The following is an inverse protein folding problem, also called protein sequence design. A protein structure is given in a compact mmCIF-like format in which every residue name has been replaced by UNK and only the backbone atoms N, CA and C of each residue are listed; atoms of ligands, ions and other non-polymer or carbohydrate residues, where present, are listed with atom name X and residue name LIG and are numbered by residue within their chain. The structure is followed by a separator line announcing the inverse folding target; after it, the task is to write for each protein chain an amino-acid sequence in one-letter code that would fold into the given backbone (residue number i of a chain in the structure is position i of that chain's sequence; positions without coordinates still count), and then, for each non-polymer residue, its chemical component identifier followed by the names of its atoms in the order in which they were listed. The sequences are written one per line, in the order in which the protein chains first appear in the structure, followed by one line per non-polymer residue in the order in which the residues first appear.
data_IF_678476625177
#
_entry.id   IF_678476625177
#
_cell.length_a   1.000
_cell.length_b   1.000
_cell.length_c   1.000
_cell.angle_alpha   90.00
_cell.angle_beta   90.00
_cell.angle_gamma   90.00
#
_symmetry.space_group_name_H-M   'P 1'
#
loop_
_entity.id
_entity.type
_entity.pdbx_description
1 polymer ?
2 non-polymer ?
3 non-polymer ?
4 non-polymer ?
5 non-polymer ?
6 water ?
#
# COMPACT_ATOMS: atom_id res chain seq x y z
N UNK A 1 10.63 28.26 -10.46
CA UNK A 1 10.49 27.02 -9.65
C UNK A 1 11.76 26.63 -8.88
N UNK A 2 12.44 27.67 -8.39
CA UNK A 2 13.76 27.39 -7.77
C UNK A 2 13.54 26.51 -6.60
N UNK A 3 14.25 25.38 -6.53
CA UNK A 3 14.08 24.52 -5.35
C UNK A 3 12.86 23.60 -5.44
N UNK A 4 12.12 23.65 -6.56
CA UNK A 4 10.86 22.85 -6.71
C UNK A 4 11.01 21.80 -7.77
N UNK A 5 12.15 21.79 -8.46
CA UNK A 5 12.23 20.89 -9.53
C UNK A 5 12.65 19.56 -9.08
N UNK A 6 11.95 18.58 -9.59
CA UNK A 6 12.34 17.21 -9.35
C UNK A 6 13.19 16.71 -10.51
N UNK A 7 13.89 15.61 -10.33
CA UNK A 7 14.63 15.06 -11.45
C UNK A 7 13.79 14.86 -12.71
N UNK A 8 14.41 15.12 -13.84
CA UNK A 8 13.70 14.96 -15.11
C UNK A 8 13.16 13.54 -15.36
N UNK A 9 13.81 12.52 -14.83
CA UNK A 9 13.37 11.12 -14.91
C UNK A 9 12.56 10.64 -13.67
N UNK A 10 12.06 11.61 -12.88
CA UNK A 10 11.31 11.26 -11.71
C UNK A 10 10.02 10.54 -12.15
N UNK A 11 9.60 9.55 -11.40
CA UNK A 11 8.35 8.84 -11.67
C UNK A 11 7.21 9.62 -11.00
N UNK A 12 6.15 9.92 -11.74
CA UNK A 12 5.03 10.71 -11.23
C UNK A 12 3.84 9.82 -11.54
N UNK A 13 3.11 9.41 -10.51
CA UNK A 13 1.95 8.56 -10.77
C UNK A 13 0.84 8.81 -9.75
N UNK A 14 -0.18 8.00 -9.94
CA UNK A 14 -1.20 7.75 -8.97
C UNK A 14 -1.39 6.27 -8.77
N UNK A 15 -1.99 5.88 -7.64
CA UNK A 15 -2.07 4.54 -7.16
C UNK A 15 -3.47 4.07 -6.93
N UNK A 16 -3.70 2.76 -7.15
CA UNK A 16 -4.92 2.04 -6.83
C UNK A 16 -4.61 0.63 -6.44
N UNK A 17 -5.59 -0.11 -6.00
CA UNK A 17 -5.51 -1.55 -5.65
C UNK A 17 -6.72 -2.25 -6.26
N UNK A 18 -6.58 -3.48 -6.71
CA UNK A 18 -7.56 -4.21 -7.51
C UNK A 18 -8.90 -4.29 -6.81
N UNK A 19 -8.99 -4.70 -5.57
CA UNK A 19 -10.31 -4.91 -4.96
C UNK A 19 -10.98 -3.53 -4.76
N UNK A 20 -10.19 -2.48 -4.55
CA UNK A 20 -10.76 -1.18 -4.30
C UNK A 20 -11.45 -0.59 -5.56
N UNK A 21 -11.03 -0.95 -6.77
CA UNK A 21 -11.51 -0.29 -8.00
C UNK A 21 -12.23 -1.18 -8.99
N UNK A 22 -11.83 -2.46 -9.07
CA UNK A 22 -12.13 -3.24 -10.23
C UNK A 22 -13.59 -3.61 -10.41
N UNK A 23 -14.26 -4.04 -9.36
CA UNK A 23 -15.50 -4.68 -9.57
C UNK A 23 -15.43 -5.97 -10.38
N UNK A 24 -16.49 -6.30 -11.10
CA UNK A 24 -16.44 -7.55 -11.90
C UNK A 24 -15.95 -8.76 -11.09
N UNK A 25 -16.51 -8.94 -9.91
CA UNK A 25 -15.97 -9.84 -8.91
C UNK A 25 -16.15 -11.29 -9.32
N UNK A 26 -17.16 -11.59 -10.12
CA UNK A 26 -17.50 -12.98 -10.53
C UNK A 26 -17.17 -13.17 -12.02
N UNK A 27 -16.59 -12.22 -12.67
CA UNK A 27 -16.40 -12.32 -14.11
C UNK A 27 -15.10 -12.94 -14.48
N UNK A 28 -15.16 -13.61 -15.63
CA UNK A 28 -13.91 -14.11 -16.33
C UNK A 28 -13.01 -14.99 -15.40
N UNK A 29 -13.66 -15.82 -14.64
CA UNK A 29 -13.01 -16.86 -13.85
C UNK A 29 -12.50 -16.40 -12.51
N UNK A 30 -12.75 -15.15 -12.14
CA UNK A 30 -12.24 -14.70 -10.83
C UNK A 30 -12.75 -15.56 -9.69
N UNK A 31 -11.85 -15.86 -8.75
CA UNK A 31 -12.20 -16.57 -7.54
C UNK A 31 -12.76 -15.67 -6.49
N UNK A 32 -12.95 -16.23 -5.32
CA UNK A 32 -13.45 -15.54 -4.13
C UNK A 32 -12.29 -15.11 -3.27
N UNK A 33 -12.15 -13.84 -2.94
CA UNK A 33 -11.08 -13.36 -2.02
C UNK A 33 -11.65 -13.18 -0.61
N UNK A 34 -10.72 -13.06 0.36
CA UNK A 34 -11.11 -12.73 1.68
C UNK A 34 -11.86 -11.43 1.84
N UNK A 35 -11.73 -10.53 0.89
CA UNK A 35 -12.42 -9.25 0.98
C UNK A 35 -13.82 -9.36 0.36
N UNK A 36 -14.02 -10.32 -0.55
CA UNK A 36 -15.40 -10.68 -0.97
C UNK A 36 -16.14 -11.21 0.25
N UNK A 37 -15.56 -12.16 0.95
CA UNK A 37 -16.21 -12.77 2.12
C UNK A 37 -16.46 -11.67 3.14
N UNK A 38 -15.48 -10.85 3.46
CA UNK A 38 -15.57 -9.86 4.52
C UNK A 38 -16.54 -8.80 4.17
N UNK A 39 -16.50 -8.28 2.95
CA UNK A 39 -17.46 -7.19 2.54
C UNK A 39 -18.88 -7.70 2.58
N UNK A 40 -19.15 -8.98 2.36
CA UNK A 40 -20.50 -9.56 2.36
C UNK A 40 -20.84 -10.09 3.74
N UNK A 41 -20.05 -9.78 4.75
CA UNK A 41 -20.35 -10.15 6.14
C UNK A 41 -21.04 -8.91 6.80
N UNK A 42 -22.25 -9.11 7.35
CA UNK A 42 -22.94 -7.98 7.96
C UNK A 42 -22.14 -7.22 9.00
N UNK A 43 -22.07 -5.90 8.83
CA UNK A 43 -21.46 -4.99 9.75
C UNK A 43 -19.92 -4.80 9.63
N UNK A 44 -19.26 -5.57 8.75
CA UNK A 44 -17.81 -5.38 8.58
C UNK A 44 -17.45 -4.08 7.83
N UNK A 45 -18.34 -3.59 6.96
CA UNK A 45 -18.07 -2.41 6.20
C UNK A 45 -19.06 -1.29 6.72
N UNK A 46 -18.56 -0.06 6.82
CA UNK A 46 -19.30 1.04 7.57
C UNK A 46 -20.65 1.37 6.93
N UNK A 47 -20.73 1.26 5.64
CA UNK A 47 -21.87 1.80 4.88
C UNK A 47 -22.64 0.86 4.00
N UNK A 48 -22.51 -0.47 4.27
CA UNK A 48 -23.28 -1.39 3.46
C UNK A 48 -22.81 -1.63 2.05
N UNK A 49 -21.61 -1.16 1.73
CA UNK A 49 -21.14 -1.31 0.36
C UNK A 49 -20.15 -2.46 0.30
N UNK A 50 -19.87 -2.83 -0.94
CA UNK A 50 -18.91 -3.92 -1.19
C UNK A 50 -18.08 -3.48 -2.36
N UNK A 51 -17.10 -4.34 -2.68
CA UNK A 51 -16.34 -4.15 -3.88
C UNK A 51 -16.93 -4.76 -5.12
N UNK A 52 -18.20 -5.17 -5.11
CA UNK A 52 -18.72 -5.90 -6.23
C UNK A 52 -18.67 -5.14 -7.53
N UNK A 53 -18.95 -3.84 -7.48
CA UNK A 53 -18.83 -2.94 -8.65
C UNK A 53 -17.64 -1.97 -8.49
N UNK A 54 -17.59 -1.29 -7.32
CA UNK A 54 -16.51 -0.33 -7.02
C UNK A 54 -16.46 0.70 -8.15
N UNK A 55 -15.33 0.93 -8.79
CA UNK A 55 -15.23 1.85 -9.90
C UNK A 55 -15.45 1.22 -11.29
N UNK A 56 -15.77 -0.08 -11.31
CA UNK A 56 -15.89 -0.88 -12.48
C UNK A 56 -14.67 -0.79 -13.35
N UNK A 57 -13.48 -0.72 -12.71
CA UNK A 57 -12.26 -0.57 -13.52
C UNK A 57 -11.87 -1.83 -14.26
N UNK A 58 -12.42 -3.00 -13.91
CA UNK A 58 -12.21 -4.18 -14.73
C UNK A 58 -12.64 -3.86 -16.19
N UNK A 59 -13.78 -3.21 -16.29
CA UNK A 59 -14.24 -2.86 -17.61
C UNK A 59 -13.76 -1.49 -18.06
N UNK A 60 -13.51 -0.61 -17.09
CA UNK A 60 -13.34 0.82 -17.32
C UNK A 60 -11.88 1.32 -17.16
N UNK A 61 -10.89 0.41 -17.09
CA UNK A 61 -9.55 0.86 -16.88
C UNK A 61 -9.07 1.76 -18.01
N UNK A 62 -9.68 1.71 -19.21
CA UNK A 62 -9.30 2.71 -20.21
C UNK A 62 -9.66 4.15 -19.82
N UNK A 63 -10.79 4.31 -19.13
CA UNK A 63 -11.12 5.60 -18.54
C UNK A 63 -10.04 6.04 -17.55
N UNK A 64 -9.57 5.06 -16.72
CA UNK A 64 -8.54 5.35 -15.76
C UNK A 64 -7.28 5.82 -16.44
N UNK A 65 -6.90 5.16 -17.54
CA UNK A 65 -5.79 5.58 -18.36
C UNK A 65 -5.97 6.99 -18.91
N UNK A 66 -7.18 7.28 -19.36
CA UNK A 66 -7.51 8.62 -19.79
C UNK A 66 -7.27 9.69 -18.73
N UNK A 67 -7.65 9.38 -17.50
CA UNK A 67 -7.40 10.29 -16.42
C UNK A 67 -5.87 10.46 -16.17
N UNK A 68 -5.15 9.37 -16.08
CA UNK A 68 -3.71 9.43 -15.90
C UNK A 68 -3.04 10.30 -16.91
N UNK A 69 -3.48 10.16 -18.16
CA UNK A 69 -2.89 10.96 -19.21
C UNK A 69 -3.29 12.45 -19.11
N UNK A 70 -4.55 12.67 -18.77
CA UNK A 70 -5.06 14.04 -18.61
C UNK A 70 -4.23 14.73 -17.52
N UNK A 71 -3.82 13.96 -16.54
CA UNK A 71 -2.99 14.44 -15.46
C UNK A 71 -1.50 14.63 -15.77
N UNK A 72 -1.04 14.07 -16.89
CA UNK A 72 0.31 14.15 -17.33
C UNK A 72 1.24 13.32 -16.49
N UNK A 73 0.71 12.28 -15.91
CA UNK A 73 1.49 11.25 -15.17
C UNK A 73 2.38 10.48 -16.10
N UNK A 74 3.42 9.88 -15.57
CA UNK A 74 4.24 8.96 -16.35
C UNK A 74 4.30 7.56 -15.82
N UNK A 75 3.48 7.20 -14.85
CA UNK A 75 3.42 5.91 -14.25
C UNK A 75 2.06 5.66 -13.60
N UNK A 76 1.78 4.41 -13.32
CA UNK A 76 0.53 4.01 -12.64
C UNK A 76 0.90 2.83 -11.78
N UNK A 77 0.60 2.99 -10.52
CA UNK A 77 0.75 1.93 -9.55
C UNK A 77 -0.59 1.32 -9.32
N UNK A 78 -0.72 0.07 -9.61
CA UNK A 78 -1.93 -0.73 -9.49
C UNK A 78 -1.61 -2.13 -9.03
N UNK A 79 -2.62 -2.86 -8.57
CA UNK A 79 -2.30 -4.25 -8.18
C UNK A 79 -2.96 -5.25 -9.14
N UNK A 80 -2.42 -6.42 -9.19
CA UNK A 80 -3.00 -7.56 -9.84
C UNK A 80 -3.72 -8.39 -8.83
N UNK A 81 -4.97 -8.78 -9.09
CA UNK A 81 -5.78 -9.55 -8.19
C UNK A 81 -5.38 -11.04 -8.30
N UNK A 82 -4.74 -11.58 -7.25
CA UNK A 82 -4.46 -13.06 -7.17
C UNK A 82 -5.67 -13.90 -7.47
N UNK A 83 -6.91 -13.53 -6.98
CA UNK A 83 -8.07 -14.31 -7.36
C UNK A 83 -8.38 -14.39 -8.87
N UNK A 84 -7.92 -13.41 -9.66
CA UNK A 84 -8.05 -13.53 -11.14
C UNK A 84 -7.01 -14.40 -11.77
N UNK A 85 -5.85 -14.58 -11.08
CA UNK A 85 -4.73 -15.29 -11.70
C UNK A 85 -4.69 -16.79 -11.30
N UNK A 86 -4.89 -17.03 -10.00
CA UNK A 86 -4.97 -18.39 -9.44
C UNK A 86 -6.20 -18.38 -8.58
N UNK A 87 -7.36 -18.64 -9.18
CA UNK A 87 -8.63 -18.44 -8.42
C UNK A 87 -8.77 -19.18 -7.09
N UNK A 88 -8.16 -20.37 -7.04
CA UNK A 88 -8.20 -21.16 -5.81
C UNK A 88 -7.00 -20.86 -4.90
N UNK A 89 -6.12 -19.96 -5.25
CA UNK A 89 -4.96 -19.61 -4.44
C UNK A 89 -3.81 -20.50 -4.75
N UNK A 90 -4.02 -21.78 -4.49
CA UNK A 90 -3.12 -22.88 -4.84
C UNK A 90 -3.92 -23.71 -5.80
N UNK A 91 -3.45 -23.71 -7.05
CA UNK A 91 -4.28 -24.30 -8.05
C UNK A 91 -3.89 -23.86 -9.42
N UNK A 92 -4.74 -24.24 -10.39
CA UNK A 92 -4.44 -23.83 -11.78
C UNK A 92 -4.53 -22.33 -12.07
N UNK A 93 -3.79 -21.92 -13.05
CA UNK A 93 -3.89 -20.57 -13.56
C UNK A 93 -5.19 -20.32 -14.23
N UNK A 94 -5.55 -19.03 -14.29
CA UNK A 94 -6.70 -18.59 -15.04
C UNK A 94 -6.21 -17.65 -16.15
N UNK A 95 -6.02 -18.15 -17.34
CA UNK A 95 -5.36 -17.42 -18.34
C UNK A 95 -6.13 -16.15 -18.75
N UNK A 96 -7.44 -16.19 -18.63
CA UNK A 96 -8.23 -14.95 -18.91
C UNK A 96 -7.81 -13.81 -17.99
N UNK A 97 -7.41 -14.18 -16.76
CA UNK A 97 -6.93 -13.10 -15.81
C UNK A 97 -5.62 -12.53 -16.25
N UNK A 98 -4.65 -13.38 -16.59
CA UNK A 98 -3.40 -12.93 -17.08
C UNK A 98 -3.54 -12.08 -18.36
N UNK A 99 -4.41 -12.52 -19.26
CA UNK A 99 -4.56 -11.85 -20.52
C UNK A 99 -5.18 -10.44 -20.28
N UNK A 100 -6.08 -10.32 -19.31
CA UNK A 100 -6.62 -8.98 -19.03
C UNK A 100 -5.52 -8.03 -18.64
N UNK A 101 -4.67 -8.46 -17.69
CA UNK A 101 -3.66 -7.52 -17.21
C UNK A 101 -2.60 -7.27 -18.30
N UNK A 102 -2.37 -8.28 -19.18
CA UNK A 102 -1.46 -8.09 -20.28
C UNK A 102 -1.94 -6.98 -21.21
N UNK A 103 -3.22 -7.02 -21.48
CA UNK A 103 -3.79 -5.95 -22.30
C UNK A 103 -3.68 -4.57 -21.60
N UNK A 104 -3.95 -4.57 -20.31
CA UNK A 104 -3.88 -3.35 -19.51
C UNK A 104 -2.43 -2.81 -19.52
N UNK A 105 -1.40 -3.69 -19.34
CA UNK A 105 -0.04 -3.24 -19.45
C UNK A 105 0.30 -2.68 -20.79
N UNK A 106 -0.22 -3.31 -21.86
CA UNK A 106 0.12 -2.76 -23.19
C UNK A 106 -0.55 -1.40 -23.43
N UNK A 107 -1.71 -1.28 -22.88
CA UNK A 107 -2.44 -0.01 -22.98
C UNK A 107 -1.71 1.13 -22.23
N UNK A 108 -1.22 0.82 -21.01
CA UNK A 108 -0.46 1.75 -20.25
C UNK A 108 0.83 2.14 -20.93
N UNK A 109 1.64 1.16 -21.34
CA UNK A 109 2.87 1.46 -21.97
C UNK A 109 2.70 2.29 -23.26
N UNK A 110 1.69 1.90 -24.02
CA UNK A 110 1.34 2.67 -25.19
C UNK A 110 1.08 4.13 -24.93
N UNK A 111 0.43 4.39 -23.83
CA UNK A 111 0.17 5.74 -23.36
C UNK A 111 1.31 6.49 -22.63
N UNK A 112 2.46 5.87 -22.53
CA UNK A 112 3.58 6.50 -21.91
C UNK A 112 3.50 6.39 -20.38
N UNK A 113 2.79 5.39 -19.84
CA UNK A 113 2.58 5.15 -18.39
C UNK A 113 3.25 3.88 -17.95
N UNK A 114 4.28 4.09 -17.17
CA UNK A 114 5.07 2.93 -16.69
C UNK A 114 4.21 2.15 -15.66
N UNK A 115 4.02 0.85 -15.82
CA UNK A 115 3.30 0.10 -14.81
C UNK A 115 4.15 -0.17 -13.61
N UNK A 116 3.68 0.19 -12.43
CA UNK A 116 4.34 -0.22 -11.19
C UNK A 116 3.44 -1.20 -10.49
N UNK A 117 3.68 -2.51 -10.67
CA UNK A 117 2.71 -3.53 -10.33
C UNK A 117 2.90 -4.02 -8.90
N UNK A 118 1.82 -4.00 -8.09
CA UNK A 118 1.82 -4.60 -6.76
C UNK A 118 1.19 -6.01 -6.94
N UNK A 119 1.91 -7.08 -6.54
CA UNK A 119 1.36 -8.38 -6.65
C UNK A 119 0.24 -8.66 -5.60
N UNK A 120 0.47 -8.23 -4.32
CA UNK A 120 -0.45 -8.54 -3.23
C UNK A 120 -0.90 -7.29 -2.57
N UNK A 121 -2.15 -6.89 -2.86
CA UNK A 121 -2.78 -5.75 -2.16
C UNK A 121 -4.02 -6.27 -1.51
N UNK A 122 -3.87 -7.31 -0.69
CA UNK A 122 -4.78 -7.71 0.36
C UNK A 122 -5.83 -8.75 0.00
N UNK A 123 -6.00 -9.03 -1.26
CA UNK A 123 -7.05 -9.90 -1.74
C UNK A 123 -6.61 -11.38 -1.84
N UNK A 124 -6.26 -11.91 -0.69
CA UNK A 124 -5.99 -13.34 -0.58
C UNK A 124 -7.07 -14.22 -1.04
N UNK A 125 -6.84 -15.20 -1.89
CA UNK A 125 -7.94 -16.17 -2.18
C UNK A 125 -8.54 -16.86 -1.00
N UNK A 126 -9.87 -16.84 -0.91
CA UNK A 126 -10.53 -17.42 0.25
C UNK A 126 -10.15 -18.89 0.54
N UNK A 127 -9.99 -19.70 -0.53
CA UNK A 127 -9.62 -21.08 -0.24
C UNK A 127 -8.35 -21.20 0.58
N UNK A 128 -7.40 -20.26 0.40
CA UNK A 128 -6.21 -20.25 1.27
C UNK A 128 -6.54 -19.93 2.70
N UNK A 129 -7.42 -18.94 2.90
CA UNK A 129 -7.83 -18.58 4.23
C UNK A 129 -8.54 -19.74 4.92
N UNK A 130 -9.23 -20.56 4.17
CA UNK A 130 -9.88 -21.76 4.72
C UNK A 130 -8.87 -22.72 5.32
N UNK A 131 -7.65 -22.62 4.84
CA UNK A 131 -6.52 -23.41 5.29
C UNK A 131 -5.56 -22.56 6.10
N UNK A 132 -6.07 -21.59 6.89
CA UNK A 132 -5.36 -20.72 7.81
C UNK A 132 -4.79 -19.42 7.22
N UNK A 133 -4.87 -19.33 5.90
CA UNK A 133 -4.38 -18.10 5.25
C UNK A 133 -3.01 -17.75 5.61
N UNK A 134 -2.73 -16.52 6.01
CA UNK A 134 -1.36 -16.08 6.29
C UNK A 134 -0.91 -16.75 7.62
N UNK A 135 -1.78 -17.39 8.31
CA UNK A 135 -1.46 -18.25 9.49
C UNK A 135 -0.73 -19.52 9.08
N UNK A 136 -0.61 -19.84 7.78
CA UNK A 136 0.06 -21.06 7.32
C UNK A 136 1.23 -20.76 6.43
N UNK A 137 2.36 -21.45 6.64
CA UNK A 137 3.54 -21.38 5.77
C UNK A 137 3.26 -21.71 4.35
N UNK A 138 2.33 -22.61 4.10
CA UNK A 138 1.99 -23.04 2.74
C UNK A 138 1.53 -21.84 1.93
N UNK A 139 0.88 -20.86 2.59
CA UNK A 139 0.45 -19.68 1.81
C UNK A 139 1.59 -18.89 1.26
N UNK A 140 2.70 -18.81 2.01
CA UNK A 140 3.91 -18.19 1.53
C UNK A 140 4.44 -18.86 0.28
N UNK A 141 4.45 -20.22 0.27
CA UNK A 141 4.95 -20.94 -0.86
C UNK A 141 4.12 -20.65 -2.09
N UNK A 142 2.82 -20.72 -1.89
CA UNK A 142 1.94 -20.56 -3.06
C UNK A 142 1.87 -19.08 -3.48
N UNK A 143 2.12 -18.11 -2.57
CA UNK A 143 2.26 -16.71 -3.00
C UNK A 143 3.43 -16.57 -3.95
N UNK A 144 4.58 -17.23 -3.65
CA UNK A 144 5.71 -17.15 -4.52
C UNK A 144 5.42 -17.76 -5.89
N UNK A 145 4.65 -18.83 -5.92
CA UNK A 145 4.19 -19.48 -7.14
C UNK A 145 3.39 -18.55 -8.07
N UNK A 146 2.47 -17.89 -7.39
CA UNK A 146 1.66 -16.82 -8.06
C UNK A 146 2.55 -15.74 -8.61
N UNK A 147 3.54 -15.24 -7.84
CA UNK A 147 4.51 -14.22 -8.31
C UNK A 147 5.24 -14.69 -9.56
N UNK A 148 5.64 -15.95 -9.57
CA UNK A 148 6.33 -16.57 -10.66
C UNK A 148 5.46 -16.56 -11.94
N UNK A 149 4.21 -16.99 -11.79
CA UNK A 149 3.29 -17.06 -12.93
C UNK A 149 3.12 -15.70 -13.56
N UNK A 150 2.90 -14.70 -12.69
CA UNK A 150 2.62 -13.38 -13.25
C UNK A 150 3.84 -12.79 -13.98
N UNK A 151 5.02 -12.87 -13.37
CA UNK A 151 6.25 -12.33 -13.93
C UNK A 151 6.64 -13.07 -15.21
N UNK A 152 6.36 -14.35 -15.27
CA UNK A 152 6.57 -15.07 -16.51
C UNK A 152 5.83 -14.46 -17.69
N UNK A 153 4.59 -14.03 -17.45
CA UNK A 153 3.80 -13.48 -18.51
C UNK A 153 4.02 -12.01 -18.78
N UNK A 154 4.25 -11.22 -17.75
CA UNK A 154 4.32 -9.80 -17.86
C UNK A 154 5.67 -9.13 -17.70
N UNK A 155 6.65 -9.93 -17.22
CA UNK A 155 7.96 -9.40 -16.98
C UNK A 155 8.86 -9.05 -18.17
N UNK A 156 8.41 -9.30 -19.39
CA UNK A 156 9.07 -8.73 -20.58
C UNK A 156 8.75 -7.30 -20.83
N UNK A 157 7.71 -6.80 -20.12
CA UNK A 157 7.23 -5.45 -20.27
C UNK A 157 7.26 -4.59 -19.00
N UNK A 158 7.09 -5.24 -17.85
CA UNK A 158 7.03 -4.55 -16.54
C UNK A 158 8.32 -4.83 -15.79
N UNK A 159 9.10 -3.80 -15.60
CA UNK A 159 10.33 -3.93 -14.85
C UNK A 159 10.16 -3.76 -13.37
N UNK A 160 9.24 -2.93 -12.92
CA UNK A 160 9.14 -2.53 -11.50
C UNK A 160 7.99 -3.19 -10.84
N UNK A 161 8.24 -4.02 -9.85
CA UNK A 161 7.37 -4.87 -9.14
C UNK A 161 7.47 -4.73 -7.70
N UNK A 162 6.33 -4.72 -6.99
CA UNK A 162 6.30 -4.86 -5.51
C UNK A 162 5.62 -6.15 -5.17
N UNK A 163 6.18 -6.91 -4.25
CA UNK A 163 5.60 -8.14 -3.81
C UNK A 163 4.32 -7.85 -2.98
N UNK A 164 4.51 -7.29 -1.81
CA UNK A 164 3.36 -6.99 -0.92
C UNK A 164 3.18 -5.46 -0.77
N UNK A 165 1.93 -5.09 -0.51
CA UNK A 165 1.58 -3.83 0.01
C UNK A 165 1.22 -3.92 1.46
N UNK A 166 2.00 -3.21 2.33
CA UNK A 166 1.59 -2.98 3.76
C UNK A 166 1.27 -4.28 4.50
N UNK A 167 2.29 -5.17 4.66
CA UNK A 167 2.08 -6.40 5.43
C UNK A 167 1.71 -6.14 6.91
N UNK A 168 2.04 -4.98 7.47
CA UNK A 168 1.54 -4.65 8.81
C UNK A 168 0.03 -4.67 8.79
N UNK A 169 -0.58 -4.07 7.75
CA UNK A 169 -2.03 -4.05 7.73
C UNK A 169 -2.61 -5.46 7.61
N UNK A 170 -2.11 -6.20 6.64
CA UNK A 170 -2.61 -7.55 6.38
C UNK A 170 -2.56 -8.39 7.64
N UNK A 171 -1.42 -8.30 8.30
CA UNK A 171 -1.19 -9.09 9.53
C UNK A 171 -2.01 -8.56 10.73
N UNK A 172 -1.81 -7.31 11.06
CA UNK A 172 -2.34 -6.72 12.30
C UNK A 172 -3.76 -6.34 12.15
N UNK A 173 -4.14 -5.60 11.09
CA UNK A 173 -5.55 -5.28 10.96
C UNK A 173 -6.35 -6.49 10.57
N UNK A 174 -5.78 -7.46 9.83
CA UNK A 174 -6.50 -8.62 9.40
C UNK A 174 -6.63 -9.77 10.37
N UNK A 175 -5.64 -9.94 11.26
CA UNK A 175 -5.56 -11.13 12.12
C UNK A 175 -5.53 -10.78 13.62
N UNK A 176 -5.18 -9.56 13.99
CA UNK A 176 -5.06 -9.18 15.41
C UNK A 176 -6.18 -8.30 15.79
N UNK A 177 -6.42 -7.23 15.02
CA UNK A 177 -7.38 -6.21 15.42
C UNK A 177 -8.73 -6.40 14.81
N UNK A 178 -8.82 -7.28 13.81
CA UNK A 178 -10.02 -7.68 13.20
C UNK A 178 -10.76 -6.65 12.33
N UNK A 179 -10.15 -5.55 11.98
CA UNK A 179 -10.85 -4.55 11.23
C UNK A 179 -10.74 -4.71 9.72
N UNK A 180 -9.80 -5.53 9.29
CA UNK A 180 -9.64 -5.87 7.83
C UNK A 180 -9.84 -7.35 7.65
N UNK A 181 -10.07 -7.79 6.42
CA UNK A 181 -10.20 -9.22 6.06
C UNK A 181 -8.86 -9.93 6.43
N UNK A 182 -9.02 -11.15 6.96
CA UNK A 182 -10.21 -11.96 7.17
C UNK A 182 -11.04 -11.59 8.42
N UNK A 183 -10.48 -10.83 9.33
CA UNK A 183 -11.14 -10.32 10.53
C UNK A 183 -10.89 -11.08 11.81
N UNK A 184 -9.74 -11.74 11.94
CA UNK A 184 -9.47 -12.40 13.22
C UNK A 184 -8.99 -11.42 14.24
N UNK A 185 -9.00 -11.87 15.54
CA UNK A 185 -8.71 -10.99 16.59
C UNK A 185 -7.76 -11.64 17.61
N UNK A 186 -6.60 -12.10 17.17
CA UNK A 186 -5.63 -12.78 18.11
C UNK A 186 -4.25 -12.30 17.83
N UNK A 187 -3.55 -11.78 18.85
CA UNK A 187 -2.19 -11.35 18.65
C UNK A 187 -1.23 -12.36 18.04
N UNK A 188 -1.18 -13.60 18.56
CA UNK A 188 -0.26 -14.57 18.09
C UNK A 188 -0.57 -14.88 16.59
N UNK A 189 -1.83 -14.85 16.21
CA UNK A 189 -2.18 -15.11 14.78
C UNK A 189 -1.71 -13.94 13.90
N UNK A 190 -1.81 -12.74 14.42
CA UNK A 190 -1.28 -11.60 13.65
C UNK A 190 0.24 -11.69 13.50
N UNK A 191 0.97 -11.99 14.58
CA UNK A 191 2.38 -12.14 14.43
C UNK A 191 2.85 -13.29 13.56
N UNK A 192 2.13 -14.38 13.58
CA UNK A 192 2.42 -15.51 12.75
C UNK A 192 2.17 -15.09 11.26
N UNK A 193 1.06 -14.38 11.07
CA UNK A 193 0.74 -13.85 9.71
C UNK A 193 1.85 -12.92 9.22
N UNK A 194 2.39 -12.08 10.09
CA UNK A 194 3.46 -11.18 9.70
C UNK A 194 4.69 -11.94 9.19
N UNK A 195 5.07 -12.98 9.91
CA UNK A 195 6.13 -13.81 9.47
C UNK A 195 5.96 -14.53 8.17
N UNK A 196 4.79 -15.12 8.00
CA UNK A 196 4.46 -15.80 6.74
C UNK A 196 4.34 -14.83 5.51
N UNK A 197 3.89 -13.61 5.85
CA UNK A 197 3.93 -12.53 4.84
C UNK A 197 5.35 -12.20 4.42
N UNK A 198 6.17 -11.95 5.44
CA UNK A 198 7.57 -11.70 5.16
C UNK A 198 8.29 -12.84 4.37
N UNK A 199 8.02 -14.05 4.79
CA UNK A 199 8.51 -15.24 4.13
C UNK A 199 8.05 -15.35 2.71
N UNK A 200 6.74 -15.18 2.54
CA UNK A 200 6.22 -15.13 1.18
C UNK A 200 6.84 -14.09 0.28
N UNK A 201 7.08 -12.91 0.81
CA UNK A 201 7.83 -11.86 0.15
C UNK A 201 9.17 -12.37 -0.31
N UNK A 202 9.87 -12.99 0.62
CA UNK A 202 11.27 -13.37 0.33
C UNK A 202 11.33 -14.51 -0.69
N UNK A 203 10.44 -15.45 -0.56
CA UNK A 203 10.30 -16.57 -1.47
C UNK A 203 9.89 -16.07 -2.86
N UNK A 204 9.03 -15.05 -2.86
CA UNK A 204 8.62 -14.55 -4.17
C UNK A 204 9.68 -13.79 -4.93
N UNK A 205 10.46 -12.97 -4.24
CA UNK A 205 11.58 -12.23 -4.80
C UNK A 205 12.47 -13.26 -5.54
N UNK A 206 12.88 -14.32 -4.85
CA UNK A 206 13.78 -15.32 -5.51
C UNK A 206 13.11 -15.98 -6.71
N UNK A 207 11.81 -16.34 -6.53
CA UNK A 207 10.97 -16.92 -7.62
C UNK A 207 10.83 -16.02 -8.84
N UNK A 208 10.63 -14.76 -8.60
CA UNK A 208 10.51 -13.76 -9.64
C UNK A 208 11.77 -13.58 -10.41
N UNK A 209 12.91 -13.52 -9.74
CA UNK A 209 14.21 -13.30 -10.46
C UNK A 209 14.48 -14.51 -11.33
N UNK A 210 14.11 -15.68 -10.86
CA UNK A 210 14.30 -16.96 -11.68
C UNK A 210 13.41 -17.01 -12.90
N UNK A 211 12.17 -16.55 -12.74
CA UNK A 211 11.10 -16.68 -13.71
C UNK A 211 11.12 -15.56 -14.74
N UNK A 212 11.73 -14.44 -14.37
CA UNK A 212 11.75 -13.24 -15.22
C UNK A 212 12.51 -13.40 -16.53
N UNK A 213 11.95 -12.85 -17.66
CA UNK A 213 12.77 -12.89 -18.88
C UNK A 213 13.80 -11.83 -19.00
N UNK A 214 13.83 -10.86 -18.09
CA UNK A 214 14.84 -9.83 -18.04
C UNK A 214 15.10 -9.45 -16.57
N UNK A 215 16.16 -8.71 -16.24
CA UNK A 215 16.35 -8.32 -14.87
C UNK A 215 15.17 -7.38 -14.47
N UNK A 216 14.74 -7.60 -13.26
CA UNK A 216 13.66 -6.77 -12.66
C UNK A 216 14.16 -5.91 -11.56
N UNK A 217 13.37 -4.86 -11.28
CA UNK A 217 13.54 -3.99 -10.16
C UNK A 217 12.40 -4.33 -9.16
N UNK A 218 12.72 -5.12 -8.14
CA UNK A 218 11.78 -5.67 -7.18
C UNK A 218 11.89 -4.97 -5.87
N UNK A 219 10.73 -4.55 -5.36
CA UNK A 219 10.62 -3.89 -4.07
C UNK A 219 9.48 -4.52 -3.18
N UNK A 220 9.31 -3.96 -2.02
CA UNK A 220 8.21 -4.18 -1.17
C UNK A 220 7.73 -2.85 -0.72
N UNK A 221 6.39 -2.72 -0.41
CA UNK A 221 5.81 -1.50 -0.01
C UNK A 221 5.39 -1.56 1.46
N UNK A 222 5.94 -0.66 2.25
CA UNK A 222 5.57 -0.59 3.69
C UNK A 222 4.89 0.70 4.06
N UNK A 223 3.84 0.67 4.87
CA UNK A 223 3.33 1.82 5.56
C UNK A 223 4.29 2.09 6.70
N UNK A 224 4.70 3.34 6.81
CA UNK A 224 5.60 3.75 7.92
C UNK A 224 4.97 4.90 8.61
N UNK A 225 4.95 4.85 9.95
CA UNK A 225 4.36 5.92 10.77
C UNK A 225 5.44 6.45 11.74
N UNK A 226 6.00 7.60 11.40
CA UNK A 226 7.06 8.15 12.32
C UNK A 226 6.32 8.44 13.64
N UNK A 227 6.99 8.03 14.68
CA UNK A 227 6.44 8.04 16.04
C UNK A 227 7.25 9.00 16.95
N UNK A 228 6.54 9.77 17.75
CA UNK A 228 7.19 10.77 18.58
C UNK A 228 6.59 10.71 19.98
N UNK A 229 7.48 10.65 21.00
CA UNK A 229 6.85 10.63 22.35
C UNK A 229 6.20 11.91 22.76
N UNK A 230 5.06 11.88 23.47
CA UNK A 230 4.41 13.10 23.82
C UNK A 230 5.14 13.91 24.89
N UNK A 231 6.00 13.26 25.63
CA UNK A 231 6.94 13.94 26.51
C UNK A 231 8.20 13.15 26.51
N UNK A 232 9.18 13.68 27.24
CA UNK A 232 10.47 12.93 27.37
C UNK A 232 10.55 12.03 28.61
N UNK A 233 9.45 11.78 29.25
CA UNK A 233 9.42 10.85 30.32
C UNK A 233 9.86 9.48 29.83
N UNK A 234 10.52 8.68 30.70
CA UNK A 234 10.80 7.28 30.33
C UNK A 234 9.60 6.50 29.75
N UNK A 235 8.43 6.71 30.38
CA UNK A 235 7.20 6.01 30.07
C UNK A 235 6.73 6.35 28.66
N UNK A 236 6.80 7.63 28.32
CA UNK A 236 6.26 8.06 26.98
C UNK A 236 7.26 7.73 25.90
N UNK A 237 8.54 7.87 26.21
CA UNK A 237 9.59 7.43 25.26
C UNK A 237 9.52 5.95 25.00
N UNK A 238 9.32 5.10 26.02
CA UNK A 238 9.22 3.72 25.80
C UNK A 238 7.98 3.34 24.97
N UNK A 239 6.91 4.07 25.25
CA UNK A 239 5.69 3.88 24.48
C UNK A 239 5.86 4.20 23.03
N UNK A 240 6.59 5.26 22.78
CA UNK A 240 6.95 5.61 21.36
C UNK A 240 7.76 4.50 20.75
N UNK A 241 8.77 3.99 21.47
CA UNK A 241 9.55 2.93 20.94
C UNK A 241 8.79 1.66 20.63
N UNK A 242 7.89 1.24 21.54
CA UNK A 242 7.06 0.06 21.29
C UNK A 242 6.17 0.28 20.03
N UNK A 243 5.51 1.42 19.94
CA UNK A 243 4.67 1.66 18.75
C UNK A 243 5.54 1.65 17.51
N UNK A 244 6.66 2.36 17.56
CA UNK A 244 7.62 2.29 16.45
C UNK A 244 8.04 0.87 16.08
N UNK A 245 8.23 -0.04 17.07
CA UNK A 245 8.67 -1.37 16.77
C UNK A 245 7.53 -2.19 16.17
N UNK A 246 6.35 -1.93 16.69
CA UNK A 246 5.09 -2.65 16.30
C UNK A 246 4.83 -2.46 14.80
N UNK A 247 4.98 -1.21 14.37
CA UNK A 247 4.54 -0.81 12.97
C UNK A 247 5.76 -0.85 12.06
N UNK A 248 6.89 -0.23 12.47
CA UNK A 248 7.99 0.01 11.55
C UNK A 248 9.06 -0.99 11.60
N UNK A 249 9.72 -1.14 12.78
CA UNK A 249 10.90 -1.94 12.86
C UNK A 249 10.69 -3.44 12.75
N UNK A 250 9.49 -3.89 13.13
CA UNK A 250 9.10 -5.25 12.99
C UNK A 250 9.29 -5.76 11.56
N UNK A 251 9.03 -4.85 10.56
CA UNK A 251 9.26 -5.18 9.19
C UNK A 251 10.58 -4.74 8.60
N UNK A 252 10.95 -3.51 8.84
CA UNK A 252 12.25 -2.97 8.38
C UNK A 252 13.46 -3.78 8.78
N UNK A 253 13.51 -4.20 10.04
CA UNK A 253 14.69 -4.90 10.50
C UNK A 253 14.93 -6.25 9.86
N UNK A 254 13.96 -7.18 9.82
CA UNK A 254 14.17 -8.43 9.10
C UNK A 254 14.40 -8.24 7.62
N UNK A 255 13.77 -7.21 7.02
CA UNK A 255 14.08 -6.94 5.64
C UNK A 255 15.53 -6.51 5.37
N UNK A 256 16.11 -5.87 6.38
CA UNK A 256 17.43 -5.26 6.37
C UNK A 256 18.49 -6.29 6.87
N UNK A 257 18.08 -7.51 7.06
CA UNK A 257 18.90 -8.62 7.52
C UNK A 257 19.29 -8.48 8.98
N UNK A 258 18.52 -7.75 9.78
CA UNK A 258 18.88 -7.46 11.20
C UNK A 258 18.11 -8.39 12.15
N UNK A 259 17.35 -9.35 11.61
CA UNK A 259 16.47 -10.26 12.39
C UNK A 259 15.31 -9.43 12.86
N UNK A 260 14.40 -10.02 13.61
CA UNK A 260 13.38 -9.20 14.27
C UNK A 260 13.92 -8.33 15.41
N UNK A 261 13.37 -7.17 15.70
CA UNK A 261 13.93 -6.34 16.80
C UNK A 261 13.71 -7.03 18.14
N UNK A 262 14.82 -7.15 18.87
CA UNK A 262 14.84 -7.97 20.10
C UNK A 262 13.97 -7.39 21.18
N UNK A 263 13.82 -6.06 21.26
CA UNK A 263 12.91 -5.41 22.19
C UNK A 263 11.52 -5.87 21.99
N UNK A 264 11.15 -6.01 20.71
CA UNK A 264 9.80 -6.45 20.40
C UNK A 264 9.57 -7.96 20.67
N UNK A 265 10.50 -8.74 20.23
CA UNK A 265 10.52 -10.20 20.49
C UNK A 265 10.31 -10.43 22.00
N UNK A 266 11.14 -9.79 22.81
CA UNK A 266 11.02 -9.93 24.27
C UNK A 266 9.69 -9.46 24.78
N UNK A 267 9.21 -8.33 24.27
CA UNK A 267 7.91 -7.81 24.59
C UNK A 267 6.75 -8.73 24.23
N UNK A 268 6.78 -9.29 23.04
CA UNK A 268 5.71 -10.19 22.64
C UNK A 268 5.79 -11.58 23.33
N UNK A 269 6.96 -11.91 23.85
CA UNK A 269 7.26 -13.26 24.38
C UNK A 269 6.57 -14.39 23.66
N UNK A 270 5.46 -14.84 24.26
CA UNK A 270 4.77 -16.11 23.89
C UNK A 270 4.05 -16.00 22.56
N UNK A 271 3.61 -14.78 22.28
CA UNK A 271 2.88 -14.50 21.08
C UNK A 271 3.81 -14.45 19.86
N UNK A 272 5.13 -14.32 20.03
CA UNK A 272 6.05 -14.13 18.91
C UNK A 272 6.22 -15.39 18.13
N UNK A 273 6.34 -15.29 16.79
CA UNK A 273 6.45 -16.51 16.00
C UNK A 273 7.83 -17.13 16.16
N UNK A 274 7.96 -18.41 15.84
CA UNK A 274 9.31 -19.00 15.81
C UNK A 274 9.91 -18.73 14.44
N UNK A 275 11.07 -18.09 14.48
CA UNK A 275 11.72 -17.54 13.31
C UNK A 275 13.08 -18.17 13.17
N UNK A 276 13.16 -19.24 12.41
CA UNK A 276 14.44 -19.87 12.25
C UNK A 276 15.38 -19.04 11.31
N UNK A 277 16.69 -19.21 11.50
CA UNK A 277 17.70 -18.54 10.71
C UNK A 277 17.46 -18.61 9.21
N UNK A 278 16.96 -19.76 8.78
CA UNK A 278 16.73 -20.05 7.37
C UNK A 278 15.64 -19.10 6.77
N UNK A 279 14.59 -18.88 7.52
CA UNK A 279 13.49 -18.02 7.07
C UNK A 279 14.00 -16.58 7.05
N UNK A 280 14.74 -16.17 8.08
CA UNK A 280 15.26 -14.79 8.11
C UNK A 280 16.17 -14.53 6.94
N UNK A 281 16.94 -15.52 6.50
CA UNK A 281 17.80 -15.35 5.35
C UNK A 281 16.95 -15.11 4.08
N UNK A 282 15.88 -15.85 3.99
CA UNK A 282 15.01 -15.79 2.82
C UNK A 282 14.27 -14.44 2.81
N UNK A 283 13.89 -14.00 4.00
CA UNK A 283 13.16 -12.72 4.18
C UNK A 283 14.00 -11.54 3.73
N UNK A 284 15.34 -11.59 3.92
CA UNK A 284 16.26 -10.55 3.55
C UNK A 284 16.71 -10.68 2.11
N UNK A 285 15.95 -11.36 1.26
CA UNK A 285 16.37 -11.43 -0.16
C UNK A 285 16.63 -10.03 -0.69
N UNK A 286 17.74 -9.80 -1.44
CA UNK A 286 18.05 -8.46 -1.83
C UNK A 286 16.92 -7.79 -2.72
N UNK A 287 16.65 -6.58 -2.33
CA UNK A 287 15.70 -5.71 -3.03
C UNK A 287 16.33 -4.66 -3.83
N UNK A 288 15.65 -4.25 -4.91
CA UNK A 288 16.12 -3.14 -5.69
C UNK A 288 15.62 -1.78 -5.34
N UNK A 289 14.53 -1.72 -4.58
CA UNK A 289 13.91 -0.46 -4.08
C UNK A 289 13.01 -0.73 -2.91
N UNK A 290 12.62 0.30 -2.18
CA UNK A 290 11.61 0.20 -1.15
C UNK A 290 10.62 1.27 -1.39
N UNK A 291 9.38 0.87 -1.29
CA UNK A 291 8.25 1.78 -1.30
C UNK A 291 7.72 2.19 0.01
N UNK A 292 7.52 3.49 0.18
CA UNK A 292 7.03 4.05 1.41
C UNK A 292 5.64 4.58 1.21
N UNK A 293 4.69 4.09 2.01
CA UNK A 293 3.33 4.65 2.06
C UNK A 293 3.28 5.50 3.31
N UNK A 294 3.03 6.79 3.14
CA UNK A 294 3.05 7.79 4.20
C UNK A 294 1.77 8.53 4.24
N UNK A 295 1.17 8.48 5.44
CA UNK A 295 0.02 9.26 5.70
C UNK A 295 0.06 10.13 6.96
N UNK A 296 0.62 9.57 8.05
CA UNK A 296 0.41 10.27 9.33
C UNK A 296 1.54 9.89 10.25
N UNK A 297 1.65 10.67 11.34
CA UNK A 297 2.57 10.35 12.43
C UNK A 297 1.77 9.76 13.55
N UNK A 298 2.48 9.29 14.55
CA UNK A 298 1.90 8.89 15.86
C UNK A 298 2.64 9.65 16.96
N UNK A 299 1.94 10.56 17.62
CA UNK A 299 2.42 11.16 18.86
C UNK A 299 1.94 10.36 20.04
N UNK A 300 2.85 9.62 20.67
CA UNK A 300 2.52 8.51 21.58
C UNK A 300 2.57 8.90 23.04
N UNK A 301 1.50 8.50 23.76
CA UNK A 301 1.51 8.51 25.25
C UNK A 301 1.43 7.11 25.77
N UNK A 302 2.08 6.88 26.90
CA UNK A 302 2.03 5.57 27.50
C UNK A 302 0.53 5.25 27.85
N UNK A 303 0.13 4.01 27.63
CA UNK A 303 -1.24 3.49 27.88
C UNK A 303 -1.19 2.03 28.36
N UNK A 304 -0.81 1.84 29.63
CA UNK A 304 -0.55 0.52 30.21
C UNK A 304 -1.77 -0.36 30.15
N UNK A 305 -2.95 0.24 30.24
CA UNK A 305 -4.17 -0.53 30.21
C UNK A 305 -4.63 -1.00 28.83
N UNK A 306 -4.09 -0.45 27.75
CA UNK A 306 -4.56 -0.73 26.42
C UNK A 306 -3.97 -2.03 25.89
N UNK A 307 -4.47 -2.51 24.78
CA UNK A 307 -3.87 -3.71 24.13
C UNK A 307 -2.44 -3.36 23.63
N UNK A 308 -1.64 -4.41 23.33
CA UNK A 308 -0.28 -4.27 22.83
C UNK A 308 -0.38 -3.46 21.57
N UNK A 309 0.49 -2.44 21.39
CA UNK A 309 1.74 -2.13 22.12
C UNK A 309 1.62 -1.09 23.30
N UNK A 310 0.45 -0.90 23.86
CA UNK A 310 0.26 -0.06 25.03
C UNK A 310 0.71 1.41 24.85
N UNK A 311 0.17 2.05 23.81
CA UNK A 311 0.60 3.35 23.36
C UNK A 311 -0.58 3.98 22.71
N UNK A 312 -1.02 5.10 23.23
CA UNK A 312 -2.16 5.84 22.65
C UNK A 312 -1.67 7.05 21.95
N UNK A 313 -2.41 7.38 20.89
CA UNK A 313 -2.29 8.65 20.21
C UNK A 313 -2.74 9.85 20.99
N UNK A 314 -1.92 10.89 21.06
CA UNK A 314 -2.29 12.17 21.65
C UNK A 314 -2.64 13.19 20.60
N UNK A 315 -3.94 13.44 20.48
CA UNK A 315 -4.46 14.33 19.43
C UNK A 315 -3.94 15.75 19.63
N UNK A 316 -3.68 16.44 18.53
CA UNK A 316 -3.22 17.84 18.56
C UNK A 316 -4.23 18.69 17.79
N UNK A 317 -5.08 19.43 18.51
CA UNK A 317 -6.12 20.14 17.76
C UNK A 317 -5.58 21.38 17.03
N UNK A 318 -4.34 21.77 17.28
CA UNK A 318 -3.64 22.71 16.37
C UNK A 318 -3.25 22.22 14.97
N UNK A 319 -2.97 20.93 14.78
CA UNK A 319 -2.76 20.46 13.44
C UNK A 319 -4.10 20.26 12.78
N UNK A 320 -4.17 20.58 11.51
CA UNK A 320 -5.32 20.25 10.71
C UNK A 320 -5.62 18.73 10.55
N UNK A 321 -6.87 18.40 10.39
CA UNK A 321 -7.31 17.05 10.16
C UNK A 321 -8.06 16.95 8.86
N UNK A 322 -8.00 15.77 8.24
CA UNK A 322 -8.79 15.51 7.06
C UNK A 322 -10.09 14.85 7.49
N UNK A 323 -10.77 14.11 6.60
CA UNK A 323 -11.94 13.37 6.95
C UNK A 323 -11.62 12.28 7.96
N UNK A 324 -10.40 11.75 7.98
CA UNK A 324 -10.08 10.56 8.80
C UNK A 324 -8.68 10.61 9.46
N UNK A 325 -7.84 11.62 9.17
CA UNK A 325 -6.45 11.60 9.74
C UNK A 325 -5.93 12.98 10.10
N UNK A 326 -4.89 13.00 10.95
CA UNK A 326 -4.18 14.25 11.28
C UNK A 326 -3.16 14.46 10.16
N UNK A 327 -3.00 15.70 9.74
CA UNK A 327 -1.98 16.10 8.74
C UNK A 327 -0.68 16.53 9.39
N UNK A 328 0.41 15.89 9.01
CA UNK A 328 1.74 16.21 9.56
C UNK A 328 2.84 15.96 8.50
N UNK A 329 3.00 16.94 7.58
CA UNK A 329 3.89 16.68 6.44
C UNK A 329 5.30 16.41 6.83
N UNK A 330 5.77 17.05 7.91
CA UNK A 330 7.14 16.92 8.33
C UNK A 330 7.55 15.51 8.67
N UNK A 331 6.60 14.68 9.03
CA UNK A 331 6.87 13.29 9.27
C UNK A 331 7.44 12.44 8.13
N UNK A 332 7.13 12.92 6.93
CA UNK A 332 7.63 12.37 5.68
C UNK A 332 9.10 12.69 5.54
N UNK A 333 9.49 13.92 5.87
CA UNK A 333 10.94 14.24 5.88
C UNK A 333 11.65 13.36 6.89
N UNK A 334 11.02 13.28 8.10
CA UNK A 334 11.71 12.54 9.19
C UNK A 334 11.90 11.11 8.82
N UNK A 335 10.84 10.44 8.28
CA UNK A 335 10.91 9.04 8.00
C UNK A 335 11.90 8.73 6.89
N UNK A 336 11.96 9.60 5.89
CA UNK A 336 12.90 9.41 4.76
C UNK A 336 14.38 9.63 5.23
N UNK A 337 14.59 10.62 6.10
CA UNK A 337 15.95 10.86 6.64
C UNK A 337 16.34 9.65 7.44
N UNK A 338 15.42 9.06 8.22
CA UNK A 338 15.71 7.82 8.94
C UNK A 338 16.03 6.70 8.05
N UNK A 339 15.20 6.53 6.99
CA UNK A 339 15.58 5.46 6.08
C UNK A 339 16.93 5.66 5.36
N UNK A 340 17.17 6.87 4.94
CA UNK A 340 18.41 7.20 4.20
C UNK A 340 19.62 6.94 5.10
N UNK A 341 19.54 7.38 6.36
CA UNK A 341 20.70 7.31 7.27
C UNK A 341 20.84 6.04 8.03
N UNK A 342 19.71 5.35 8.28
CA UNK A 342 19.69 4.24 9.26
C UNK A 342 19.51 2.89 8.66
N UNK A 343 19.02 2.84 7.38
CA UNK A 343 18.71 1.56 6.72
C UNK A 343 19.34 1.49 5.34
N UNK A 344 19.36 0.28 4.77
CA UNK A 344 20.11 0.06 3.54
C UNK A 344 19.33 0.16 2.24
N UNK A 345 18.03 0.36 2.28
CA UNK A 345 17.25 0.26 1.07
C UNK A 345 17.41 1.51 0.27
N UNK A 346 17.63 1.32 -1.03
CA UNK A 346 17.67 2.49 -1.92
C UNK A 346 17.66 1.98 -3.35
N UNK A 347 17.06 2.70 -4.28
CA UNK A 347 16.31 3.93 -4.14
C UNK A 347 14.96 3.68 -3.46
N UNK A 348 14.33 4.79 -3.14
CA UNK A 348 13.06 4.84 -2.46
C UNK A 348 12.05 5.48 -3.40
N UNK A 349 10.80 5.02 -3.27
CA UNK A 349 9.64 5.64 -3.94
C UNK A 349 8.61 5.87 -2.88
N UNK A 350 7.91 6.99 -3.01
CA UNK A 350 6.69 7.24 -2.25
C UNK A 350 5.58 6.57 -3.07
N UNK A 351 5.23 5.37 -2.62
CA UNK A 351 4.19 4.58 -3.31
C UNK A 351 2.75 4.96 -2.99
N UNK A 352 2.53 5.64 -1.88
CA UNK A 352 1.24 6.25 -1.61
C UNK A 352 1.41 7.47 -0.70
N UNK A 353 0.62 8.49 -0.93
CA UNK A 353 0.47 9.69 -0.11
C UNK A 353 -0.74 10.40 -0.58
N UNK A 354 -1.66 10.71 0.30
CA UNK A 354 -2.88 11.33 -0.09
C UNK A 354 -3.81 11.48 1.12
N UNK A 355 -5.01 11.91 0.89
CA UNK A 355 -5.95 12.19 1.96
C UNK A 355 -7.38 12.09 1.53
N UNK A 356 -8.28 11.93 2.53
CA UNK A 356 -9.64 11.73 2.35
C UNK A 356 -10.34 13.05 2.79
N UNK A 357 -11.34 13.48 2.05
CA UNK A 357 -12.03 14.72 2.41
C UNK A 357 -13.49 14.46 2.13
N UNK A 358 -14.35 15.40 2.56
CA UNK A 358 -15.74 15.23 2.26
C UNK A 358 -16.01 15.90 0.92
N UNK A 359 -15.52 15.32 -0.16
CA UNK A 359 -15.50 15.99 -1.45
C UNK A 359 -16.89 15.98 -2.04
N UNK A 360 -17.25 17.10 -2.63
CA UNK A 360 -18.55 17.24 -3.30
C UNK A 360 -18.31 18.00 -4.55
N UNK A 361 -19.19 17.74 -5.48
CA UNK A 361 -19.32 18.52 -6.70
C UNK A 361 -20.02 19.84 -6.40
N UNK A 362 -19.32 20.90 -6.68
CA UNK A 362 -19.81 22.22 -6.45
C UNK A 362 -20.75 22.64 -7.54
N UNK A 363 -21.40 23.79 -7.33
CA UNK A 363 -22.33 24.33 -8.25
C UNK A 363 -21.76 24.45 -9.66
N UNK A 364 -20.47 24.81 -9.75
CA UNK A 364 -19.83 25.01 -11.02
C UNK A 364 -19.40 23.74 -11.71
N UNK A 365 -19.44 22.64 -10.97
CA UNK A 365 -19.09 21.28 -11.52
C UNK A 365 -17.76 20.78 -11.11
N UNK A 366 -16.94 21.62 -10.54
CA UNK A 366 -15.63 21.24 -10.05
C UNK A 366 -15.74 20.67 -8.67
N UNK A 367 -14.64 20.08 -8.21
CA UNK A 367 -14.40 19.64 -6.84
C UNK A 367 -13.32 20.44 -6.22
N UNK A 368 -13.67 21.35 -5.26
CA UNK A 368 -12.75 22.31 -4.73
C UNK A 368 -12.04 21.82 -3.50
N UNK A 369 -11.14 20.85 -3.69
CA UNK A 369 -10.41 20.20 -2.65
C UNK A 369 -9.12 20.82 -2.31
N UNK A 370 -9.15 22.13 -1.95
CA UNK A 370 -7.95 22.84 -1.59
C UNK A 370 -7.12 22.22 -0.51
N UNK A 371 -7.78 21.54 0.45
CA UNK A 371 -7.02 20.90 1.51
C UNK A 371 -6.11 19.74 1.00
N UNK A 372 -6.63 19.09 -0.03
CA UNK A 372 -5.90 17.98 -0.68
C UNK A 372 -4.76 18.60 -1.51
N UNK A 373 -5.00 19.68 -2.23
CA UNK A 373 -3.90 20.41 -2.91
C UNK A 373 -2.78 20.80 -2.01
N UNK A 374 -3.17 21.41 -0.87
CA UNK A 374 -2.21 21.84 0.17
C UNK A 374 -1.51 20.63 0.72
N UNK A 375 -2.23 19.51 0.83
CA UNK A 375 -1.60 18.29 1.32
C UNK A 375 -0.53 17.88 0.36
N UNK A 376 -0.81 17.85 -0.95
CA UNK A 376 0.25 17.48 -1.86
C UNK A 376 1.45 18.46 -1.87
N UNK A 377 1.12 19.74 -1.86
CA UNK A 377 2.19 20.77 -1.89
C UNK A 377 3.06 20.65 -0.71
N UNK A 378 2.46 20.44 0.47
CA UNK A 378 3.30 20.35 1.66
C UNK A 378 4.13 19.12 1.74
N UNK A 379 3.55 17.98 1.31
CA UNK A 379 4.37 16.79 1.28
C UNK A 379 5.48 16.81 0.18
N UNK A 380 5.15 17.38 -0.98
CA UNK A 380 6.13 17.50 -2.04
C UNK A 380 7.28 18.46 -1.62
N UNK A 381 6.93 19.45 -0.80
CA UNK A 381 8.00 20.35 -0.25
C UNK A 381 8.92 19.58 0.66
N UNK A 382 8.30 18.70 1.49
CA UNK A 382 9.14 17.87 2.31
C UNK A 382 10.01 16.89 1.53
N UNK A 383 9.50 16.39 0.39
CA UNK A 383 10.28 15.55 -0.44
C UNK A 383 11.45 16.32 -1.06
N UNK A 384 11.26 17.55 -1.43
CA UNK A 384 12.40 18.41 -1.91
C UNK A 384 13.42 18.59 -0.81
N UNK A 385 12.99 18.75 0.45
CA UNK A 385 13.98 18.81 1.58
C UNK A 385 14.69 17.53 1.69
N UNK A 386 14.00 16.38 1.55
CA UNK A 386 14.65 15.10 1.71
C UNK A 386 15.64 14.86 0.59
N UNK A 387 15.24 15.16 -0.64
CA UNK A 387 16.16 15.01 -1.77
C UNK A 387 17.42 15.89 -1.56
N UNK A 388 17.24 17.04 -0.97
CA UNK A 388 18.38 18.02 -0.76
C UNK A 388 19.31 17.43 0.29
N UNK A 389 18.78 16.56 1.16
CA UNK A 389 19.57 15.81 2.12
C UNK A 389 20.24 14.57 1.63
N UNK A 390 20.10 14.25 0.32
CA UNK A 390 20.78 13.11 -0.23
C UNK A 390 19.90 11.89 -0.38
N UNK A 391 18.63 11.99 0.03
CA UNK A 391 17.77 10.77 0.01
C UNK A 391 17.52 10.40 -1.48
N UNK A 392 17.76 9.15 -1.83
CA UNK A 392 17.70 8.69 -3.17
C UNK A 392 16.23 8.37 -3.59
N UNK A 393 15.41 9.36 -3.62
CA UNK A 393 14.00 9.21 -3.96
C UNK A 393 13.85 9.28 -5.48
N UNK A 394 13.09 8.37 -6.04
CA UNK A 394 12.99 8.23 -7.51
C UNK A 394 11.52 8.40 -8.02
N UNK A 395 10.53 8.58 -7.13
CA UNK A 395 9.18 8.91 -7.58
C UNK A 395 8.21 9.06 -6.49
N UNK A 396 7.00 9.42 -6.90
CA UNK A 396 5.92 9.79 -6.02
C UNK A 396 4.63 9.32 -6.70
N UNK A 397 3.80 8.61 -5.96
CA UNK A 397 2.44 8.21 -6.34
C UNK A 397 1.42 8.71 -5.40
N UNK A 398 0.48 9.50 -5.91
CA UNK A 398 -0.64 10.02 -5.10
C UNK A 398 -1.61 8.88 -4.88
N UNK A 399 -2.02 8.70 -3.65
CA UNK A 399 -3.11 7.76 -3.37
C UNK A 399 -4.34 8.68 -3.31
N UNK A 400 -5.42 8.53 -4.08
CA UNK A 400 -5.59 7.50 -5.08
C UNK A 400 -5.84 8.19 -6.40
N UNK A 401 -5.72 7.47 -7.51
CA UNK A 401 -6.20 8.04 -8.79
C UNK A 401 -7.64 8.50 -8.72
N UNK A 402 -8.50 7.68 -8.11
CA UNK A 402 -9.93 8.02 -8.07
C UNK A 402 -10.54 7.49 -6.79
N UNK A 403 -11.65 8.11 -6.38
CA UNK A 403 -12.31 7.63 -5.20
C UNK A 403 -12.74 6.18 -5.39
N UNK A 404 -12.68 5.40 -4.34
CA UNK A 404 -12.84 3.98 -4.53
C UNK A 404 -13.37 3.30 -3.25
N UNK A 405 -13.38 1.96 -3.22
CA UNK A 405 -13.83 1.25 -2.02
C UNK A 405 -12.69 1.24 -1.00
N UNK A 406 -12.86 2.01 0.02
CA UNK A 406 -11.89 2.28 1.05
C UNK A 406 -12.09 1.28 2.19
N UNK A 407 -11.91 0.01 1.84
CA UNK A 407 -11.86 -1.08 2.81
C UNK A 407 -12.99 -1.00 3.83
N UNK A 408 -12.70 -1.03 5.11
CA UNK A 408 -13.81 -1.09 6.08
C UNK A 408 -14.67 0.18 6.07
N UNK A 409 -14.24 1.26 5.43
CA UNK A 409 -15.02 2.50 5.39
C UNK A 409 -15.96 2.44 4.17
N UNK A 410 -15.78 1.52 3.22
CA UNK A 410 -16.60 1.41 2.05
C UNK A 410 -16.39 2.56 1.07
N UNK A 411 -17.40 2.80 0.25
CA UNK A 411 -17.34 3.88 -0.75
C UNK A 411 -17.49 5.21 -0.13
N UNK A 412 -17.79 5.31 1.16
CA UNK A 412 -17.96 6.57 1.88
C UNK A 412 -16.75 7.44 2.14
N UNK A 413 -15.51 6.95 1.98
CA UNK A 413 -14.39 7.69 2.33
C UNK A 413 -13.50 7.96 1.10
N UNK A 414 -13.58 9.19 0.58
CA UNK A 414 -13.05 9.55 -0.73
C UNK A 414 -11.58 10.05 -0.68
N UNK A 415 -10.67 9.26 -1.30
CA UNK A 415 -9.28 9.61 -1.35
C UNK A 415 -8.81 10.03 -2.75
N UNK A 416 -9.67 10.06 -3.73
CA UNK A 416 -9.16 10.29 -5.10
C UNK A 416 -8.69 11.69 -5.39
N UNK A 417 -7.78 11.80 -6.38
CA UNK A 417 -7.51 13.03 -7.05
C UNK A 417 -8.54 13.26 -8.12
N UNK A 418 -9.29 12.22 -8.46
CA UNK A 418 -10.46 12.28 -9.34
C UNK A 418 -11.67 11.80 -8.52
N UNK A 419 -12.83 12.46 -8.69
CA UNK A 419 -14.04 12.07 -8.07
C UNK A 419 -14.70 11.00 -8.84
N UNK A 420 -15.19 9.97 -8.11
CA UNK A 420 -15.96 8.90 -8.72
C UNK A 420 -17.46 9.00 -8.32
N UNK A 421 -18.34 9.12 -9.29
CA UNK A 421 -19.75 8.96 -9.00
C UNK A 421 -20.06 7.49 -9.04
N UNK A 422 -20.32 6.87 -7.88
CA UNK A 422 -20.53 5.47 -7.81
C UNK A 422 -21.76 4.83 -8.42
N UNK A 423 -22.72 5.74 -8.67
CA UNK A 423 -23.96 5.38 -9.35
C UNK A 423 -23.80 5.40 -10.85
N UNK A 424 -23.10 6.36 -11.43
CA UNK A 424 -23.01 6.41 -12.84
C UNK A 424 -21.68 6.00 -13.42
N UNK A 425 -20.75 5.89 -12.47
CA UNK A 425 -19.35 5.50 -12.76
C UNK A 425 -18.57 6.57 -13.45
N UNK A 426 -19.12 7.77 -13.62
CA UNK A 426 -18.36 8.87 -14.18
C UNK A 426 -17.28 9.35 -13.27
N UNK A 427 -16.10 9.58 -13.82
CA UNK A 427 -15.02 10.24 -13.12
C UNK A 427 -14.81 11.68 -13.50
N UNK A 428 -14.44 12.54 -12.54
CA UNK A 428 -14.18 13.91 -12.82
C UNK A 428 -12.95 14.34 -12.08
N UNK A 429 -12.05 15.04 -12.74
CA UNK A 429 -10.83 15.45 -12.07
C UNK A 429 -11.08 16.53 -10.99
N UNK A 430 -10.55 16.36 -9.80
CA UNK A 430 -10.73 17.36 -8.72
C UNK A 430 -9.69 18.43 -8.92
N UNK A 431 -9.89 19.58 -8.26
CA UNK A 431 -8.86 20.63 -8.32
C UNK A 431 -7.45 20.25 -7.97
N UNK A 432 -7.24 19.37 -6.95
CA UNK A 432 -5.92 18.93 -6.60
C UNK A 432 -5.29 18.17 -7.74
N UNK A 433 -6.12 17.50 -8.51
CA UNK A 433 -5.66 16.78 -9.70
C UNK A 433 -5.11 17.73 -10.73
N UNK A 434 -5.87 18.76 -11.02
CA UNK A 434 -5.38 19.82 -11.94
C UNK A 434 -4.10 20.52 -11.46
N UNK A 435 -4.01 20.70 -10.16
CA UNK A 435 -2.80 21.20 -9.57
C UNK A 435 -1.65 20.27 -9.82
N UNK A 436 -1.82 18.97 -9.60
CA UNK A 436 -0.72 18.03 -9.82
C UNK A 436 -0.35 18.10 -11.29
N UNK A 437 -1.36 18.11 -12.15
CA UNK A 437 -1.16 18.21 -13.64
C UNK A 437 -0.20 19.33 -13.97
N UNK A 438 -0.55 20.51 -13.45
CA UNK A 438 0.20 21.72 -13.82
C UNK A 438 1.53 21.82 -13.09
N UNK A 439 1.65 21.27 -11.89
CA UNK A 439 2.91 21.19 -11.21
C UNK A 439 3.87 20.30 -11.97
N UNK A 440 3.42 19.08 -12.30
CA UNK A 440 4.25 18.13 -13.00
C UNK A 440 4.71 18.71 -14.34
N UNK A 441 3.79 19.29 -15.10
CA UNK A 441 4.13 19.91 -16.44
C UNK A 441 5.14 21.02 -16.31
N UNK A 442 5.05 21.81 -15.29
CA UNK A 442 5.86 23.03 -15.07
C UNK A 442 7.27 22.59 -14.74
N UNK A 443 7.31 21.50 -13.97
CA UNK A 443 8.29 20.38 -13.96
C UNK A 443 8.33 19.62 -12.56
X LIG B 1 -3.62 1.32 1.65
X LIG B 1 -4.72 1.75 0.64
X LIG B 1 -5.73 2.51 1.49
X LIG B 1 -5.04 3.76 1.91
X LIG B 1 -5.91 4.85 2.60
X LIG B 1 -3.19 2.41 2.59
X LIG B 1 -2.99 1.79 3.91
X LIG B 1 -2.53 0.76 0.87
X LIG B 1 -5.29 0.60 0.01
X LIG B 1 -6.78 2.92 0.63
X LIG B 1 -4.11 3.40 2.95
X LIG B 1 -6.43 4.28 3.79
X LIG C 1 -24.75 -6.63 0.63
X LIG C 1 -24.31 -5.45 1.41
X LIG C 1 -24.28 -5.79 2.87
X LIG C 1 -23.37 -7.08 3.01
X LIG C 1 -23.28 -7.58 4.45
X LIG C 1 -23.85 -7.86 0.87
X LIG C 1 -24.36 -8.95 0.07
X LIG C 1 -24.68 -6.29 -0.78
X LIG C 1 -25.19 -4.28 1.21
X LIG C 1 -23.64 -4.79 3.61
X LIG C 1 -23.87 -8.17 2.23
X LIG C 1 -24.63 -7.71 5.01
X LIG D 1 -12.27 -6.19 -20.36
X LIG D 1 -13.76 -6.46 -20.15
X LIG D 1 -14.14 -7.81 -20.79
X LIG D 1 -13.24 -8.98 -20.38
X LIG D 1 -13.56 -10.22 -21.22
X LIG D 1 -11.47 -7.45 -19.87
X LIG D 1 -10.09 -7.27 -20.01
X LIG D 1 -11.90 -5.01 -19.66
X LIG D 1 -14.58 -5.41 -20.64
X LIG D 1 -15.39 -8.15 -20.22
X LIG D 1 -11.84 -8.70 -20.51
X LIG D 1 -13.06 -9.97 -22.56
X LIG E 1 -18.62 12.42 3.33
X LIG E 1 -19.46 11.18 2.98
X LIG E 1 -19.36 10.84 1.50
X LIG E 1 -19.82 12.02 0.65
X LIG E 1 -19.08 13.30 1.13
X LIG E 1 -19.53 14.59 0.51
X LIG E 1 -17.27 11.91 3.33
X LIG E 1 -19.05 10.02 3.69
X LIG E 1 -20.12 9.68 1.22
X LIG E 1 -19.53 11.69 -0.70
X LIG E 1 -19.35 13.43 2.56
X LIG E 1 -20.94 14.59 0.70
X LIG F 1 11.40 6.34 19.33
X LIG F 1 11.16 6.67 17.87
X LIG F 1 11.17 8.14 17.55
X LIG F 1 11.62 9.22 18.42
X LIG F 1 11.08 8.41 16.06
X LIG F 1 11.32 9.77 15.57
X LIG F 1 10.71 10.04 14.21
X LIG F 1 11.50 9.23 12.89
X LIG F 1 12.90 9.63 12.91
X LIG F 1 10.77 9.57 11.64
X LIG F 1 11.45 7.74 13.20
X LIG F 1 12.15 8.78 19.78
X LIG F 1 11.48 7.52 20.26
X LIG G 1 -10.18 19.53 9.13
#
# INVERSE_FOLDING_TARGET
MAGERFPADFVWGAATAAYQIEGAVREDGRGVSIWDTFSHTPGKIADGTTGDVACDSYHRYGEDIGLLNALGMNAYRFSIAWPRIVPLGAGPINQAGLDHYSRMVDALLGAGLQPFVTLYHWDLPQPLEDRLGWGSRATATVFAEYADIVVRQLGDRVTHWATLNEPWCSAMLGYYLGVHAPGHTDLKRGLEASHNLLLGHGLAVQAMRAAAPQPLQIGIVLNLTPTYPASDSPEDVAAARRFDGFVNRWFLDPLAGRGYPQDMLDYYGAAAPQANPEDLTQIAAPLDWLGVNYYERMRAVDAPDASLPQAQRLDDPDLPHTADREVYPEGLYDILLRLHNDYPFRPLYITENGCALHDEIAEDGGIHDGQRQAFFEAHLAQLQRALAAGVPLKGYFAWSLLDNFEWAMGLSMRYGICYTNFETLERRIKDSGYWLRDFIAGQRGKLAALEHHHHHH
BGC C2 C3 C4 C5 C6 C1 O1 O2 O3 O4 O5 O6
BGC C2 C3 C4 C5 C6 C1 O1 O2 O3 O4 O5 O6
BGC C2 C3 C4 C5 C6 C1 O1 O2 O3 O4 O5 O6
GLC C1 C2 C3 C4 C5 C6 O1 O2 O3 O4 O5 O6
NHE C3' C2' C1' C6' N C1 C2 S O1 O2 O3 C5' C4'
NA NA
#
